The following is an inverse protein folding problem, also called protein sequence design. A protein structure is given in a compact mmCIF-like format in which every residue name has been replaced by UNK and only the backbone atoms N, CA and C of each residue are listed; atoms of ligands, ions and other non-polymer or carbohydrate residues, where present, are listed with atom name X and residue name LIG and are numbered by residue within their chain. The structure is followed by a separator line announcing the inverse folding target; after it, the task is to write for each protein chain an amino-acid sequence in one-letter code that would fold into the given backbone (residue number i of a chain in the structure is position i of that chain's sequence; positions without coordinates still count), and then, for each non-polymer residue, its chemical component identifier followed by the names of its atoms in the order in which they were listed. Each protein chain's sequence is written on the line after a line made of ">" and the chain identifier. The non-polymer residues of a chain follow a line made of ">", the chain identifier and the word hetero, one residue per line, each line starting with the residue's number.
data_IF_428764428095
#
_entry.id   IF_428764428095
#
_cell.length_a   1.000
_cell.length_b   1.000
_cell.length_c   1.000
_cell.angle_alpha   90.00
_cell.angle_beta   90.00
_cell.angle_gamma   90.00
#
_symmetry.space_group_name_H-M   'P 1'
#
loop_
_entity.id
_entity.type
_entity.pdbx_description
1 polymer ?
#
# COMPACT_ATOMS: atom_id res chain seq x y z
N UNK A 1 20.46 -15.11 19.30
CA UNK A 1 21.57 -14.77 18.64
C UNK A 1 22.15 -13.14 19.00
N UNK A 2 23.70 -13.32 18.91
CA UNK A 2 24.12 -12.35 19.83
C UNK A 2 23.94 -10.97 18.64
N UNK A 3 23.39 -9.91 18.92
CA UNK A 3 23.58 -8.78 18.42
C UNK A 3 25.23 -8.25 17.92
N UNK A 4 25.75 -8.56 16.93
CA UNK A 4 27.12 -8.09 16.85
C UNK A 4 26.97 -7.00 15.61
N UNK A 5 27.90 -5.64 16.35
CA UNK A 5 27.30 -4.68 16.02
C UNK A 5 27.99 -4.49 14.29
N UNK A 6 27.78 -3.67 13.60
CA UNK A 6 28.16 -4.03 11.94
C UNK A 6 29.72 -3.38 12.21
N UNK A 7 29.64 -2.75 13.03
CA UNK A 7 30.99 -2.15 12.96
C UNK A 7 32.32 -3.20 13.67
N UNK A 8 32.10 -4.04 14.38
CA UNK A 8 32.90 -5.01 14.90
C UNK A 8 33.27 -5.82 13.58
N UNK A 9 32.35 -6.02 12.78
CA UNK A 9 32.39 -6.63 11.36
C UNK A 9 33.84 -5.89 10.29
N UNK A 10 33.23 -4.70 10.11
CA UNK A 10 34.17 -4.01 9.85
C UNK A 10 35.60 -3.88 9.95
N UNK A 11 35.66 -4.25 11.37
CA UNK A 11 36.90 -3.59 11.96
C UNK A 11 37.40 -4.85 12.28
N UNK A 12 37.15 -6.30 12.00
CA UNK A 12 37.54 -7.49 11.72
C UNK A 12 38.03 -7.26 10.11
N UNK A 13 37.59 -6.86 9.23
CA UNK A 13 37.69 -6.87 7.66
C UNK A 13 38.58 -6.30 7.40
N UNK A 14 38.97 -5.01 8.56
CA UNK A 14 40.02 -3.95 8.24
C UNK A 14 41.07 -4.31 8.56
N UNK A 15 40.92 -5.21 9.79
CA UNK A 15 42.32 -5.36 10.74
C UNK A 15 42.93 -7.19 9.99
N UNK A 16 42.15 -7.40 9.49
CA UNK A 16 42.44 -8.86 8.72
C UNK A 16 43.36 -8.48 7.25
N UNK A 17 42.69 -7.42 6.45
CA UNK A 17 43.34 -6.59 5.30
C UNK A 17 44.88 -5.80 5.62
N UNK A 18 44.74 -5.23 6.59
CA UNK A 18 45.87 -4.08 7.13
C UNK A 18 47.40 -5.14 7.87
N UNK A 19 46.98 -6.07 8.50
CA UNK A 19 48.31 -7.29 9.16
C UNK A 19 48.52 -6.17 10.33
N UNK A 20 47.38 -5.77 11.03
CA UNK A 20 47.61 -5.43 12.23
C UNK A 20 47.30 -6.34 13.85
N UNK A 21 47.93 -7.09 13.86
CA UNK A 21 47.90 -7.81 14.99
C UNK A 21 47.22 -6.88 16.40
N UNK A 22 45.85 -7.10 16.24
CA UNK A 22 45.35 -6.74 17.62
C UNK A 22 44.85 -7.91 18.52
N UNK A 23 45.53 -8.55 19.60
CA UNK A 23 45.33 -9.30 20.25
C UNK A 23 43.49 -9.46 21.46
N UNK A 24 42.65 -10.50 20.72
CA UNK A 24 41.34 -10.29 21.43
C UNK A 24 41.34 -12.21 21.85
N UNK A 25 41.17 -12.83 22.92
CA UNK A 25 41.33 -13.61 23.63
C UNK A 25 40.11 -14.97 22.97
N UNK A 26 39.20 -14.17 22.92
CA UNK A 26 37.99 -14.93 22.78
C UNK A 26 37.19 -15.66 21.60
N UNK A 27 37.81 -15.28 20.05
CA UNK A 27 37.71 -16.05 19.21
C UNK A 27 38.56 -17.07 18.58
N UNK A 28 37.78 -18.02 18.74
CA UNK A 28 38.51 -19.59 18.72
C UNK A 28 39.20 -19.45 17.31
N UNK A 29 38.47 -18.59 15.98
CA UNK A 29 38.83 -18.76 14.69
C UNK A 29 39.74 -18.25 14.83
N UNK A 30 40.26 -17.63 15.27
CA UNK A 30 41.65 -16.86 15.09
C UNK A 30 43.13 -17.20 15.14
N UNK A 31 43.08 -18.41 15.88
CA UNK A 31 44.06 -19.56 15.97
C UNK A 31 44.30 -20.64 15.07
N UNK A 32 43.26 -20.66 14.00
CA UNK A 32 43.53 -21.43 13.08
C UNK A 32 43.91 -20.57 11.60
N UNK A 33 43.86 -19.21 11.65
CA UNK A 33 44.78 -18.52 10.67
C UNK A 33 45.94 -18.10 10.82
N UNK A 34 47.13 -18.43 12.05
CA UNK A 34 48.58 -17.95 12.16
C UNK A 34 49.09 -19.14 12.00
N UNK A 35 48.98 -20.20 11.54
CA UNK A 35 49.48 -21.61 11.16
C UNK A 35 50.04 -21.31 9.42
N UNK A 36 49.33 -20.30 9.09
CA UNK A 36 49.30 -20.32 7.71
C UNK A 36 50.43 -19.49 7.07
N UNK A 37 51.94 -18.58 7.91
CA UNK A 37 52.36 -17.73 6.86
C UNK A 37 53.66 -18.31 5.99
N UNK A 38 53.23 -17.64 4.35
CA UNK A 38 54.04 -17.88 3.49
C UNK A 38 53.72 -18.43 2.27
N UNK A 39 52.22 -18.47 1.52
CA UNK A 39 52.10 -18.38 0.25
C UNK A 39 51.33 -17.77 -0.31
N UNK A 40 51.18 -17.34 -1.51
CA UNK A 40 50.53 -16.64 -2.60
C UNK A 40 48.98 -17.08 -2.37
N UNK A 41 48.76 -18.25 -2.39
CA UNK A 41 47.66 -18.82 -2.39
C UNK A 41 47.13 -18.48 -1.20
N UNK A 42 47.27 -18.07 -0.20
CA UNK A 42 46.56 -17.34 1.15
C UNK A 42 46.10 -16.32 1.09
N UNK A 43 46.69 -15.41 0.48
CA UNK A 43 45.88 -14.32 0.06
C UNK A 43 44.75 -14.22 -0.61
N UNK A 44 44.39 -15.00 -1.69
CA UNK A 44 43.22 -15.60 -2.34
C UNK A 44 42.84 -16.24 -1.83
N UNK A 45 42.56 -16.61 -1.05
CA UNK A 45 41.96 -17.48 -0.05
C UNK A 45 40.67 -16.34 1.00
N UNK A 46 42.00 -15.48 1.64
CA UNK A 46 41.26 -14.70 2.89
C UNK A 46 40.54 -13.70 1.90
N UNK A 47 40.43 -13.15 0.73
CA UNK A 47 39.40 -12.63 -0.15
C UNK A 47 38.25 -13.06 -0.50
N UNK A 48 38.76 -14.51 -0.80
CA UNK A 48 37.21 -15.22 -0.95
C UNK A 48 36.39 -15.79 0.22
N UNK A 49 36.99 -16.03 1.07
CA UNK A 49 36.16 -16.47 2.56
C UNK A 49 35.61 -15.03 2.98
N UNK A 50 36.39 -13.83 2.86
CA UNK A 50 35.68 -12.65 3.42
C UNK A 50 34.72 -11.99 2.32
N UNK A 51 34.97 -12.08 1.01
CA UNK A 51 33.33 -12.50 0.18
C UNK A 51 32.12 -13.26 0.46
N UNK A 52 32.87 -14.12 0.91
CA UNK A 52 31.70 -15.54 0.93
C UNK A 52 30.91 -15.00 2.31
N UNK A 53 31.75 -14.40 3.53
CA UNK A 53 31.13 -14.10 4.72
C UNK A 53 30.15 -12.92 4.50
N UNK A 54 30.73 -11.59 3.63
CA UNK A 54 30.49 -10.87 3.43
C UNK A 54 28.88 -10.95 2.53
N UNK A 55 28.85 -11.75 2.01
CA UNK A 55 27.81 -12.27 0.76
C UNK A 55 26.54 -13.05 1.90
N UNK A 56 27.03 -14.02 2.75
CA UNK A 56 25.98 -14.55 3.95
C UNK A 56 25.35 -13.69 4.44
N UNK A 57 26.50 -12.84 5.01
CA UNK A 57 25.93 -11.91 6.25
C UNK A 57 24.70 -11.05 4.97
N UNK A 58 25.05 -10.09 4.26
CA UNK A 58 24.53 -9.52 3.59
C UNK A 58 22.90 -10.59 2.81
N UNK A 59 22.76 -11.99 2.71
CA UNK A 59 22.18 -12.73 2.48
C UNK A 59 21.28 -13.25 4.06
N UNK A 60 21.66 -12.76 5.35
CA UNK A 60 20.87 -13.33 6.19
C UNK A 60 20.52 -12.12 6.70
N UNK A 61 20.80 -10.56 6.46
CA UNK A 61 20.38 -8.93 6.45
C UNK A 61 19.17 -9.32 5.73
N UNK A 62 18.97 -9.60 4.48
CA UNK A 62 18.37 -9.34 3.44
C UNK A 62 17.22 -10.15 3.78
N UNK A 63 17.43 -11.83 4.31
CA UNK A 63 16.42 -12.27 5.21
C UNK A 63 15.85 -11.83 6.32
N UNK A 64 16.65 -11.13 6.88
CA UNK A 64 15.68 -10.11 8.32
C UNK A 64 14.39 -9.27 7.77
N UNK A 65 15.55 -8.63 6.73
CA UNK A 65 14.58 -7.47 6.08
C UNK A 65 12.95 -8.11 5.27
N UNK A 66 13.66 -9.76 4.55
CA UNK A 66 12.61 -10.25 3.79
C UNK A 66 11.06 -10.78 5.14
N UNK A 67 11.56 -10.58 6.54
CA UNK A 67 10.70 -11.35 7.33
C UNK A 67 10.04 -9.83 8.77
N UNK A 68 10.32 -8.95 7.82
CA UNK A 68 8.61 -7.94 8.16
C UNK A 68 7.98 -8.01 7.28
N UNK A 69 7.12 -9.11 7.00
CA UNK A 69 5.60 -9.39 6.81
C UNK A 69 4.73 -8.10 7.34
N UNK A 70 4.50 -7.60 6.28
CA UNK A 70 3.63 -6.25 7.27
C UNK A 70 2.25 -7.06 7.41
N UNK A 71 2.50 -7.69 9.06
CA UNK A 71 1.28 -8.32 9.78
C UNK A 71 -0.10 -7.46 9.13
N UNK A 72 -0.77 -7.04 8.16
CA UNK A 72 -2.00 -6.67 7.82
C UNK A 72 -3.02 -7.77 8.31
N UNK A 73 -3.49 -7.54 9.88
CA UNK A 73 -4.67 -8.39 10.17
C UNK A 73 -5.85 -7.75 10.01
N UNK A 74 -5.96 -6.09 9.94
CA UNK A 74 -6.89 -5.34 10.13
C UNK A 74 -7.23 -4.70 9.02
N UNK A 75 -8.72 -4.54 8.75
CA UNK A 75 -8.79 -3.25 7.86
C UNK A 75 -10.14 -3.04 8.38
N UNK A 76 -9.50 -1.20 8.12
CA UNK A 76 -10.21 0.39 8.48
C UNK A 76 -10.98 0.77 7.18
N UNK A 77 -12.50 0.12 7.26
CA UNK A 77 -13.29 0.46 6.15
C UNK A 77 -13.80 1.93 6.25
N UNK A 78 -13.83 3.17 5.68
CA UNK A 78 -13.81 4.37 6.36
C UNK A 78 -15.03 4.68 4.77
N UNK A 79 -16.19 5.08 5.01
CA UNK A 79 -17.25 5.75 3.54
C UNK A 79 -18.30 6.66 4.22
N UNK A 80 -18.37 7.03 2.87
CA UNK A 80 -19.82 8.78 2.70
C UNK A 80 -20.44 7.81 1.71
N UNK A 81 -21.45 7.54 2.13
CA UNK A 81 -22.64 6.72 1.24
C UNK A 81 -23.92 7.32 1.52
N UNK A 82 -24.67 8.34 1.02
CA UNK A 82 -26.04 8.89 1.19
C UNK A 82 -27.27 8.05 1.02
N UNK A 83 -26.70 7.20 -0.45
CA UNK A 83 -27.53 6.45 -1.30
C UNK A 83 -27.16 5.02 -0.77
N UNK A 84 -26.11 4.84 -0.32
CA UNK A 84 -25.57 3.63 0.53
C UNK A 84 -24.79 2.62 -1.06
N UNK A 85 -24.53 3.83 -2.07
CA UNK A 85 -24.08 2.49 -3.43
C UNK A 85 -22.34 2.58 -3.04
N UNK A 86 -21.57 3.82 -2.47
CA UNK A 86 -20.30 3.56 -1.94
C UNK A 86 -20.09 2.84 -0.60
N UNK A 87 -21.10 2.82 -0.17
CA UNK A 87 -21.25 1.45 1.02
C UNK A 87 -21.00 -0.23 0.59
N UNK A 88 -21.71 -0.21 -0.51
CA UNK A 88 -21.92 -1.80 -0.97
C UNK A 88 -20.23 -2.10 -1.90
N UNK A 89 -20.04 -0.73 -2.77
CA UNK A 89 -19.40 -1.34 -3.58
C UNK A 89 -17.79 -1.48 -2.20
N UNK A 90 -17.46 -0.64 -1.31
CA UNK A 90 -16.22 -0.66 -0.32
C UNK A 90 -16.75 -2.42 0.16
N UNK A 91 -17.86 -2.17 1.30
CA UNK A 91 -17.83 -3.68 1.77
C UNK A 91 -17.70 -4.80 1.14
N UNK A 92 -17.85 -4.87 -0.35
CA UNK A 92 -17.88 -5.93 -1.41
C UNK A 92 -16.08 -5.82 -1.51
N UNK A 93 -15.30 -4.74 -1.83
CA UNK A 93 -13.79 -4.66 -1.47
C UNK A 93 -12.98 -5.50 -0.20
N UNK A 94 -14.02 -5.06 1.05
CA UNK A 94 -13.40 -5.44 2.19
C UNK A 94 -13.61 -7.05 2.38
N UNK A 95 -14.75 -7.58 1.69
CA UNK A 95 -14.79 -8.87 1.74
C UNK A 95 -14.07 -9.69 1.20
N UNK A 96 -13.53 -8.95 0.09
CA UNK A 96 -12.10 -9.47 -1.36
C UNK A 96 -10.91 -9.76 -0.77
N UNK A 97 -10.77 -9.01 0.48
CA UNK A 97 -9.38 -8.90 1.19
C UNK A 97 -9.17 -10.20 1.91
N UNK A 98 -10.24 -11.23 2.53
CA UNK A 98 -10.51 -11.89 3.41
C UNK A 98 -9.95 -11.74 4.60
N UNK A 99 -10.04 -10.33 5.26
CA UNK A 99 -9.66 -9.79 6.38
C UNK A 99 -10.84 -10.01 7.52
N UNK A 100 -10.99 -10.48 8.20
CA UNK A 100 -11.92 -10.82 9.25
C UNK A 100 -11.97 -9.61 10.23
N UNK A 101 -10.87 -8.95 10.83
CA UNK A 101 -11.15 -7.95 11.15
C UNK A 101 -11.43 -6.83 11.05
N UNK A 102 -12.52 -6.17 10.64
CA UNK A 102 -13.07 -5.32 10.40
C UNK A 102 -13.66 -4.20 11.27
N UNK A 103 -12.62 -2.85 11.55
CA UNK A 103 -13.25 -1.64 11.83
C UNK A 103 -14.00 -0.57 10.86
N UNK A 104 -14.88 0.08 11.12
CA UNK A 104 -16.08 0.75 10.33
C UNK A 104 -16.42 2.24 10.88
N UNK A 105 -15.59 2.83 10.09
CA UNK A 105 -16.24 4.51 10.21
C UNK A 105 -16.95 4.89 9.23
N UNK A 106 -18.19 5.88 9.64
CA UNK A 106 -19.02 5.67 9.04
C UNK A 106 -19.33 7.55 8.68
N UNK A 107 -18.69 8.17 7.98
CA UNK A 107 -19.06 9.59 7.85
C UNK A 107 -20.18 9.99 6.78
N UNK A 108 -21.01 8.98 6.66
CA UNK A 108 -22.32 10.15 6.22
C UNK A 108 -23.59 10.96 6.95
N UNK A 109 -23.15 10.62 8.21
CA UNK A 109 -24.17 11.51 9.14
C UNK A 109 -23.24 12.07 10.17
N UNK A 110 -21.65 11.90 10.90
CA UNK A 110 -21.22 12.53 11.64
C UNK A 110 -19.45 12.36 10.86
N UNK A 111 -19.15 13.75 11.67
CA UNK A 111 -17.50 13.30 11.66
C UNK A 111 -17.04 12.39 12.35
N UNK A 112 -15.32 12.01 12.68
CA UNK A 112 -15.08 11.12 13.40
C UNK A 112 -13.62 11.50 13.48
N UNK A 113 -12.79 11.72 14.24
CA UNK A 113 -11.19 11.93 14.57
C UNK A 113 -10.78 10.19 14.99
N UNK A 114 -9.63 9.86 14.08
CA UNK A 114 -9.33 8.71 13.71
C UNK A 114 -7.79 8.92 13.09
N UNK A 115 -6.96 8.25 14.26
CA UNK A 115 -5.62 8.23 13.77
C UNK A 115 -5.48 6.33 13.34
N UNK A 116 -5.23 6.46 12.16
CA UNK A 116 -5.00 4.92 11.98
C UNK A 116 -3.47 4.53 11.44
N UNK A 117 -3.56 3.05 12.61
CA UNK A 117 -2.00 2.67 12.70
C UNK A 117 -1.58 2.09 11.13
N UNK A 118 -0.38 2.02 11.69
CA UNK A 118 0.46 1.58 10.23
C UNK A 118 0.44 0.11 9.91
N UNK A 119 -0.17 -0.91 10.09
CA UNK A 119 -0.05 -2.03 9.83
C UNK A 119 -1.95 -2.63 9.63
N UNK A 120 -2.69 -1.23 9.48
CA UNK A 120 -4.11 -1.56 8.97
C UNK A 120 -4.09 -1.26 7.71
N UNK A 121 -4.86 -2.05 6.59
CA UNK A 121 -5.19 -1.61 5.99
C UNK A 121 -6.04 -0.74 5.79
N UNK A 122 -6.64 0.28 5.26
CA UNK A 122 -7.73 1.20 4.94
C UNK A 122 -8.39 1.55 3.86
N UNK A 123 -9.76 1.27 3.79
CA UNK A 123 -10.65 1.44 2.25
C UNK A 123 -11.24 2.73 2.42
N UNK A 124 -11.23 3.77 1.58
CA UNK A 124 -12.11 4.82 1.52
C UNK A 124 -13.09 4.79 0.75
N UNK A 125 -14.52 4.79 0.50
CA UNK A 125 -15.43 4.85 -0.22
C UNK A 125 -16.13 5.58 -0.36
N UNK A 126 -15.89 6.64 -1.44
CA UNK A 126 -16.74 8.12 -1.60
C UNK A 126 -17.39 7.98 -2.88
N UNK A 127 -18.86 8.64 -2.74
CA UNK A 127 -19.16 9.35 -4.14
C UNK A 127 -18.72 10.42 -4.54
N UNK A 128 -18.71 10.85 -6.22
CA UNK A 128 -18.39 11.62 -7.26
C UNK A 128 -19.42 12.58 -7.07
N UNK A 129 -19.52 13.97 -7.19
CA UNK A 129 -20.22 15.16 -7.28
C UNK A 129 -20.10 16.19 -8.18
N UNK A 130 -20.19 16.17 -9.63
CA UNK A 130 -19.44 16.86 -10.37
C UNK A 130 -18.23 16.66 -10.72
N UNK A 131 -17.91 15.54 -10.71
CA UNK A 131 -16.17 15.46 -11.40
C UNK A 131 -15.64 15.51 -10.28
N UNK A 132 -15.69 15.85 -8.93
CA UNK A 132 -14.98 15.44 -7.67
C UNK A 132 -15.42 14.68 -6.79
N UNK A 133 -14.77 14.50 -5.64
CA UNK A 133 -15.04 13.71 -4.38
C UNK A 133 -16.33 14.82 -3.48
N UNK A 134 -17.30 13.90 -3.97
CA UNK A 134 -18.77 15.28 -2.82
C UNK A 134 -17.77 15.59 -1.30
N UNK A 135 -18.44 17.15 -1.72
CA UNK A 135 -17.55 18.00 -0.85
C UNK A 135 -17.99 17.91 0.72
N UNK A 136 -19.13 17.12 1.08
CA UNK A 136 -19.33 17.03 2.28
C UNK A 136 -18.20 15.73 2.72
N UNK A 137 -18.01 15.19 2.11
CA UNK A 137 -17.19 13.79 2.61
C UNK A 137 -15.63 14.22 2.44
N UNK A 138 -15.16 15.11 1.75
CA UNK A 138 -13.56 16.01 1.93
C UNK A 138 -13.76 16.70 2.96
N UNK A 139 -14.84 17.00 3.38
CA UNK A 139 -14.79 18.02 5.12
C UNK A 139 -14.67 16.88 5.78
N UNK A 140 -16.10 16.00 6.07
CA UNK A 140 -15.73 15.33 7.43
C UNK A 140 -14.08 13.82 7.33
N UNK A 141 -13.92 13.84 5.99
CA UNK A 141 -12.89 12.96 5.81
C UNK A 141 -11.26 13.73 6.82
N UNK A 142 -11.62 15.08 6.98
CA UNK A 142 -10.30 16.00 7.59
C UNK A 142 -9.74 15.19 8.94
N UNK A 143 -10.62 14.29 9.83
CA UNK A 143 -10.47 14.31 11.12
C UNK A 143 -9.38 12.77 10.96
N UNK A 144 -9.48 12.57 9.98
CA UNK A 144 -9.03 10.89 9.66
C UNK A 144 -7.62 11.43 9.20
N UNK A 145 -6.73 10.26 9.90
CA UNK A 145 -5.16 10.49 9.77
C UNK A 145 -4.37 9.36 9.61
N UNK A 146 -3.25 9.13 9.15
CA UNK A 146 -2.73 8.35 9.07
C UNK A 146 -1.11 8.10 9.54
N UNK A 147 -0.36 6.94 10.11
CA UNK A 147 1.04 6.99 10.11
C UNK A 147 1.54 5.91 9.22
N UNK A 148 1.43 6.30 7.64
CA UNK A 148 2.20 5.32 6.67
C UNK A 148 1.27 4.32 6.67
N UNK A 149 -0.46 3.78 7.14
CA UNK A 149 -0.84 3.25 6.69
C UNK A 149 -0.76 2.74 4.96
N UNK A 150 -1.51 1.44 4.49
CA UNK A 150 -1.63 1.79 3.17
C UNK A 150 -3.27 1.29 3.24
N UNK A 151 -3.42 2.37 1.79
CA UNK A 151 -4.92 2.74 1.74
C UNK A 151 -5.28 2.64 0.15
N UNK A 152 -6.58 1.98 0.09
CA UNK A 152 -7.35 1.65 -0.87
C UNK A 152 -8.61 2.68 -1.64
N UNK A 153 -8.48 3.16 -2.63
CA UNK A 153 -9.08 4.63 -3.04
C UNK A 153 -10.46 3.77 -3.47
N UNK A 154 -11.32 4.48 -3.43
CA UNK A 154 -12.65 3.98 -4.29
C UNK A 154 -13.61 5.51 -4.62
N UNK A 155 -13.69 5.41 -5.21
CA UNK A 155 -15.22 6.48 -5.85
C UNK A 155 -15.89 6.36 -6.34
N UNK A 156 -17.17 6.27 -6.07
CA UNK A 156 -18.76 5.74 -7.09
C UNK A 156 -19.06 7.10 -7.28
N UNK A 157 -19.24 6.60 -9.05
CA UNK A 157 -20.01 7.81 -9.75
C UNK A 157 -20.95 7.18 -10.78
N UNK A 158 -22.31 8.53 -11.02
CA UNK A 158 -23.16 8.07 -11.59
C UNK A 158 -22.95 7.97 -13.15
N UNK A 159 -22.28 7.09 -13.89
CA UNK A 159 -22.59 6.74 -14.90
C UNK A 159 -22.18 7.76 -15.63
N UNK A 160 -21.63 8.72 -15.87
CA UNK A 160 -21.04 10.26 -16.62
C UNK A 160 -19.69 10.23 -16.94
N UNK A 161 -18.80 10.80 -15.50
CA UNK A 161 -17.25 10.60 -15.58
C UNK A 161 -17.35 10.93 -14.25
N UNK A 162 -15.85 9.68 -13.69
CA UNK A 162 -15.03 10.32 -12.08
C UNK A 162 -14.66 11.67 -12.23
N UNK A 163 -14.04 12.11 -13.61
CA UNK A 163 -12.95 12.70 -14.04
C UNK A 163 -12.15 13.18 -12.85
N UNK A 164 -11.82 14.20 -11.85
CA UNK A 164 -10.64 14.76 -10.96
C UNK A 164 -10.89 13.64 -9.73
N UNK A 165 -12.45 12.88 -9.54
CA UNK A 165 -12.15 13.05 -7.81
C UNK A 165 -11.16 11.76 -7.43
N UNK A 166 -10.91 10.75 -8.00
CA UNK A 166 -9.78 9.71 -7.39
C UNK A 166 -8.60 10.63 -7.51
N UNK A 167 -8.03 11.21 -8.31
CA UNK A 167 -6.59 12.06 -7.96
C UNK A 167 -6.67 12.85 -6.70
N UNK A 168 -7.71 13.95 -6.75
CA UNK A 168 -8.65 14.47 -5.44
C UNK A 168 -8.40 13.45 -4.12
N UNK A 169 -9.31 12.71 -4.50
CA UNK A 169 -8.76 12.13 -3.13
C UNK A 169 -7.65 10.99 -2.86
N UNK A 170 -6.67 10.78 -3.74
CA UNK A 170 -5.03 10.43 -3.88
C UNK A 170 -4.61 11.68 -3.05
N UNK A 171 -4.45 12.87 -3.48
CA UNK A 171 -3.65 13.73 -3.00
C UNK A 171 -3.94 14.03 -1.52
N UNK A 172 -5.35 14.40 -1.11
CA UNK A 172 -6.23 14.25 0.01
C UNK A 172 -5.54 12.99 0.84
N UNK A 173 -5.63 11.60 0.81
CA UNK A 173 -5.02 10.78 1.22
C UNK A 173 -3.65 10.36 1.78
N UNK A 174 -2.83 11.17 0.65
CA UNK A 174 -1.26 11.47 0.91
C UNK A 174 -0.67 12.42 1.84
N UNK A 175 -1.57 13.62 1.59
CA UNK A 175 -1.29 14.49 2.60
C UNK A 175 -1.90 13.83 4.04
N UNK A 176 -2.67 13.49 4.66
CA UNK A 176 -3.27 13.09 5.51
C UNK A 176 -2.17 11.79 6.37
N UNK A 177 -1.19 11.88 5.23
CA UNK A 177 -0.25 10.57 5.94
C UNK A 177 -0.41 9.01 5.16
N UNK A 178 -1.34 8.68 4.77
CA UNK A 178 -1.48 7.26 3.72
C UNK A 178 -0.70 7.08 3.00
N UNK A 179 -0.41 5.63 2.71
CA UNK A 179 0.39 5.27 1.69
C UNK A 179 -0.83 4.55 0.71
N UNK A 180 -0.83 5.29 -0.23
CA UNK A 180 -2.31 4.75 -1.47
C UNK A 180 -1.71 3.62 -1.93
N UNK A 181 -2.06 2.55 -1.80
CA UNK A 181 -1.30 1.11 -2.78
C UNK A 181 -2.32 0.73 -4.11
N UNK A 182 -3.58 1.27 -4.36
CA UNK A 182 -4.60 1.14 -5.01
C UNK A 182 -5.57 1.85 -5.14
N UNK A 183 -6.71 2.51 -6.51
CA UNK A 183 -7.48 2.61 -6.49
C UNK A 183 -8.30 2.32 -7.45
N UNK A 184 -9.94 2.76 -7.31
CA UNK A 184 -11.02 2.03 -8.55
C UNK A 184 -11.57 3.17 -8.73
N UNK A 185 -12.66 3.27 -9.33
CA UNK A 185 -13.64 3.52 -9.60
C UNK A 185 -15.09 2.35 -10.02
N UNK A 186 -16.42 3.03 -9.40
CA UNK A 186 -17.11 1.99 -9.78
C UNK A 186 -18.67 2.85 -10.30
N UNK A 187 -19.27 2.47 -11.05
CA UNK A 187 -20.79 3.25 -11.42
C UNK A 187 -21.51 2.48 -10.42
N UNK A 188 -22.56 3.56 -9.87
CA UNK A 188 -23.71 3.55 -9.21
C UNK A 188 -24.62 4.17 -10.13
N UNK A 189 -25.89 4.22 -9.57
CA UNK A 189 -27.34 4.62 -10.10
C UNK A 189 -27.40 6.50 -9.77
N UNK A 190 -27.61 7.12 -10.51
CA UNK A 190 -27.40 8.39 -10.57
C UNK A 190 -28.44 8.81 -10.12
N UNK A 191 -28.02 10.12 -8.66
CA UNK A 191 -29.41 10.66 -7.82
C UNK A 191 -30.17 11.68 -9.02
N UNK A 192 -29.95 11.52 -9.92
CA UNK A 192 -31.44 12.10 -10.63
C UNK A 192 -32.02 11.25 -11.84
N UNK A 193 -31.46 9.83 -11.58
CA UNK A 193 -32.00 8.93 -12.19
C UNK A 193 -33.44 8.97 -12.07
N UNK A 194 -34.31 8.48 -13.39
CA UNK A 194 -35.99 8.45 -12.41
C UNK A 194 -36.45 7.78 -13.41
N UNK A 195 -37.95 6.83 -13.68
CA UNK A 195 -38.40 5.69 -14.08
C UNK A 195 -38.65 6.02 -15.49
N UNK A 196 -38.64 7.34 -15.91
CA UNK A 196 -38.96 8.31 -17.42
C UNK A 196 -37.24 8.21 -17.76
N UNK A 197 -36.32 8.83 -16.69
CA UNK A 197 -34.86 9.19 -17.51
C UNK A 197 -34.23 8.08 -16.70
N UNK A 198 -34.05 6.84 -16.48
CA UNK A 198 -32.80 5.97 -16.15
C UNK A 198 -31.47 6.09 -16.35
N UNK A 199 -30.66 6.19 -15.40
CA UNK A 199 -29.03 6.70 -15.58
C UNK A 199 -28.69 5.64 -14.61
N UNK A 200 -28.25 4.48 -15.21
CA UNK A 200 -27.15 3.40 -14.38
C UNK A 200 -28.00 2.92 -13.55
N UNK A 201 -29.58 2.28 -13.87
CA UNK A 201 -30.15 2.31 -12.42
C UNK A 201 -30.04 0.77 -12.21
N UNK A 202 -30.47 0.44 -10.94
CA UNK A 202 -30.14 -0.51 -10.26
C UNK A 202 -28.52 -0.63 -9.63
N UNK A 203 -27.26 -0.14 -10.04
CA UNK A 203 -26.04 -0.28 -10.26
C UNK A 203 -25.92 0.26 -8.53
N UNK A 204 -25.02 -0.24 -7.75
CA UNK A 204 -23.79 -1.33 -8.38
C UNK A 204 -24.81 -2.62 -8.63
N UNK A 205 -24.75 -3.26 -9.10
CA UNK A 205 -25.19 -4.41 -9.64
C UNK A 205 -24.96 -5.94 -8.97
N UNK A 206 -24.86 -6.98 -9.30
CA UNK A 206 -24.38 -8.39 -8.70
C UNK A 206 -22.99 -8.22 -8.93
N UNK A 207 -22.89 -8.13 -10.79
CA UNK A 207 -21.84 -8.51 -10.99
C UNK A 207 -20.54 -7.03 -10.98
N UNK A 208 -21.03 -5.76 -10.70
CA UNK A 208 -19.82 -4.85 -9.95
C UNK A 208 -19.53 -5.18 -8.79
N UNK A 209 -20.60 -5.43 -7.89
CA UNK A 209 -20.17 -6.25 -6.68
C UNK A 209 -19.05 -7.28 -6.56
N UNK A 210 -19.55 -8.66 -7.18
CA UNK A 210 -18.66 -10.08 -7.59
C UNK A 210 -17.10 -8.66 -8.25
N UNK A 211 -16.96 -7.80 -9.28
CA UNK A 211 -15.92 -7.11 -9.70
C UNK A 211 -15.19 -6.08 -8.37
N UNK A 212 -15.71 -5.48 -7.54
CA UNK A 212 -15.34 -5.17 -6.35
C UNK A 212 -14.39 -6.16 -5.38
N UNK A 213 -15.31 -7.43 -5.07
CA UNK A 213 -14.69 -8.50 -4.48
C UNK A 213 -13.76 -9.09 -5.01
N UNK A 214 -13.11 -9.36 -6.32
CA UNK A 214 -12.23 -9.87 -6.89
C UNK A 214 -10.86 -8.64 -6.70
N UNK A 215 -11.47 -7.39 -6.86
CA UNK A 215 -10.89 -6.17 -6.79
C UNK A 215 -9.92 -5.97 -5.17
N UNK A 216 -10.79 -6.64 -4.06
CA UNK A 216 -10.10 -6.74 -2.66
C UNK A 216 -9.52 -8.13 -2.74
N UNK A 217 -9.27 -9.80 -3.61
CA UNK A 217 -8.69 -9.97 -3.73
C UNK A 217 -6.85 -10.15 -4.21
N UNK A 218 -7.59 -9.35 -5.49
CA UNK A 218 -6.08 -8.97 -5.91
C UNK A 218 -5.14 -7.58 -5.03
N UNK A 219 -5.54 -6.81 -4.22
CA UNK A 219 -5.23 -6.02 -3.25
C UNK A 219 -4.46 -7.06 -1.92
N UNK A 220 -5.52 -7.87 -1.50
CA UNK A 220 -4.80 -8.96 -0.30
C UNK A 220 -3.63 -9.77 -1.18
N UNK A 221 -3.56 -10.22 -2.55
CA UNK A 221 -2.52 -10.47 -3.37
C UNK A 221 -1.20 -9.82 -3.02
N UNK A 222 -1.39 -8.53 -3.32
CA UNK A 222 -0.28 -7.21 -3.56
C UNK A 222 -0.08 -7.26 -2.26
N UNK A 223 -0.62 -7.26 -1.05
CA UNK A 223 -0.19 -7.10 0.28
C UNK A 223 0.97 -8.24 0.70
N UNK A 224 0.07 -9.26 0.35
CA UNK A 224 1.22 -10.66 0.38
C UNK A 224 2.03 -11.04 0.05
N UNK A 225 2.17 -10.32 -1.45
CA UNK A 225 3.62 -10.54 -2.07
C UNK A 225 4.41 -9.40 -1.99
N UNK A 226 4.36 -8.06 -1.01
CA UNK A 226 4.98 -7.10 -0.87
C UNK A 226 6.29 -7.56 0.21
N UNK A 227 7.29 -7.10 0.02
CA UNK A 227 8.45 -7.52 1.14
C UNK A 227 7.99 -6.37 2.26
N UNK A 228 7.68 -5.53 1.69
CA UNK A 228 7.63 -4.09 2.76
C UNK A 228 7.17 -3.30 2.72
N UNK A 229 6.69 -1.97 3.25
CA UNK A 229 5.63 -0.61 2.53
C UNK A 229 6.53 -0.32 1.15
N UNK A 230 7.55 -0.19 1.29
CA UNK A 230 8.45 0.42 -0.36
C UNK A 230 8.03 -0.01 -1.34
N UNK A 231 7.90 -1.56 -1.02
CA UNK A 231 7.58 -2.49 -2.44
C UNK A 231 6.01 -2.85 -2.54
N UNK A 232 5.19 -2.06 -2.29
CA UNK A 232 3.63 -1.77 -2.22
C UNK A 232 3.40 -0.47 -3.18
N UNK A 233 4.22 0.39 -3.60
CA UNK A 233 4.26 1.49 -4.53
C UNK A 233 4.56 1.00 -5.41
N UNK A 234 3.67 1.81 -6.59
CA UNK A 234 4.74 1.74 -7.64
C UNK A 234 5.83 2.13 -8.19
N UNK A 235 6.69 1.40 -8.47
CA UNK A 235 8.40 2.24 -8.45
C UNK A 235 8.74 3.09 -9.70
N UNK A 236 7.98 3.92 -10.12
CA UNK A 236 8.13 4.43 -11.28
C UNK A 236 6.81 5.65 -11.36
N UNK A 237 6.52 6.01 -10.12
CA UNK A 237 5.15 7.01 -10.04
C UNK A 237 4.08 7.05 -10.90
N UNK A 238 3.65 5.57 -11.01
CA UNK A 238 2.68 6.08 -11.62
C UNK A 238 1.25 5.97 -11.22
N UNK A 239 1.23 7.04 -10.22
CA UNK A 239 0.18 7.45 -9.90
C UNK A 239 -0.81 7.82 -10.74
N UNK A 240 -2.18 6.97 -9.93
CA UNK A 240 -3.60 7.12 -10.79
C UNK A 240 -3.50 8.34 -11.77
N UNK A 241 -3.71 7.46 -12.79
CA UNK A 241 -3.60 8.27 -14.05
C UNK A 241 -4.63 8.36 -14.69
N UNK A 242 -5.32 9.63 -14.91
CA UNK A 242 -7.02 10.18 -15.97
C UNK A 242 -6.97 8.95 -16.87
N UNK A 243 -7.97 8.27 -16.81
CA UNK A 243 -8.91 7.63 -17.80
C UNK A 243 -8.63 8.36 -19.10
N UNK A 244 -8.28 8.12 -20.25
CA UNK A 244 -8.46 9.07 -21.36
C UNK A 244 -10.25 8.41 -21.52
N UNK A 245 -11.21 9.45 -21.17
CA UNK A 245 -12.87 9.07 -21.58
C UNK A 245 -12.51 10.01 -22.83
N UNK A 246 -13.23 9.22 -23.71
CA UNK A 246 -13.85 10.11 -24.75
C UNK A 246 -14.75 10.96 -24.49
N UNK A 247 -14.31 12.32 -24.65
CA UNK A 247 -15.25 13.54 -24.60
C UNK A 247 -16.30 13.43 -24.77
N UNK A 248 -17.32 12.52 -24.36
CA UNK A 248 -19.04 13.24 -24.78
C UNK A 248 -19.04 14.07 -24.28
N UNK A 249 -19.56 15.02 -25.76
CA UNK A 249 -20.49 16.49 -25.65
C UNK A 249 -21.34 16.96 -24.97
N UNK A 250 -21.20 17.65 -23.98
CA UNK A 250 -22.19 18.11 -22.76
C UNK A 250 -23.69 18.16 -23.45
N UNK A 251 -23.53 18.70 -24.72
CA UNK A 251 -24.57 19.11 -25.49
C UNK A 251 -25.54 17.80 -25.91
N UNK A 252 -25.12 16.73 -25.65
CA UNK A 252 -25.90 15.04 -26.15
C UNK A 252 -26.80 15.06 -24.74
N UNK A 253 -26.04 15.22 -23.43
CA UNK A 253 -26.97 14.76 -22.40
C UNK A 253 -28.14 15.65 -22.04
N UNK A 254 -27.91 17.11 -22.29
CA UNK A 254 -29.35 18.55 -21.86
C UNK A 254 -30.75 18.09 -23.39
N UNK A 255 -29.86 17.42 -24.43
CA UNK A 255 -31.17 17.18 -25.63
C UNK A 255 -31.62 16.23 -24.89
N UNK A 256 -31.95 15.28 -24.45
CA UNK A 256 -32.79 13.75 -23.87
C UNK A 256 -33.81 14.73 -22.53
N UNK A 257 -33.84 15.73 -21.92
CA UNK A 257 -34.51 16.36 -20.91
C UNK A 257 -35.66 16.98 -21.55
#
# INVERSE_FOLDING_TARGET
>A
VANIPLFNIMIMGYLLLNRKTVSYPHLGVYRMFQRCKGNKYFWFHKQFVFFLILKLYLCLINQEKAHIFMDINEVHFIYFSPTRTSKQVGEAIVRGTGLTNVVTTNLTLHTAEVDIPENTLTVIAVPVYGGKVAPLAMERLQGIRASGSPVVLVVVYGNRAYEKALIELDAFASAQGFKVIAGATFVGEHSYSTEQNPIAPGRPDANDLQYAEEFGAKIRTKINAAIDMEHLYPVDGNRIQRPRQPFLPLFKFLRRV
#
